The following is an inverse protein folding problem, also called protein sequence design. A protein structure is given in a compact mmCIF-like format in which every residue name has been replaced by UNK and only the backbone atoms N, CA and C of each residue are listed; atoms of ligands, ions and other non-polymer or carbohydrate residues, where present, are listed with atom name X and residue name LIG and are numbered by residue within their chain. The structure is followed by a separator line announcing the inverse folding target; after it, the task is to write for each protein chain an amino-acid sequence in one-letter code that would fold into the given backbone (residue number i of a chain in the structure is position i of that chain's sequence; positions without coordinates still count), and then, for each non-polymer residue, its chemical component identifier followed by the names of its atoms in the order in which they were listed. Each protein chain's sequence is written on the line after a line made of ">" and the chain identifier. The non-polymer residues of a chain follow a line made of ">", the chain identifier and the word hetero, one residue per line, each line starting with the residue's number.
data_IF_224978090099
#
_entry.id   IF_224978090099
#
_cell.length_a   1.000
_cell.length_b   1.000
_cell.length_c   1.000
_cell.angle_alpha   90.00
_cell.angle_beta   90.00
_cell.angle_gamma   90.00
#
_symmetry.space_group_name_H-M   'P 1'
#
loop_
_entity.id
_entity.type
_entity.pdbx_description
1 polymer ?
#
# COMPACT_ATOMS: atom_id res chain seq x y z
N UNK A 1 19.65 -8.56 -17.66
CA UNK A 1 19.70 -9.42 -16.76
C UNK A 1 18.68 -8.67 -15.36
N UNK A 2 18.53 -7.93 -15.68
CA UNK A 2 17.57 -7.14 -14.09
C UNK A 2 16.19 -7.94 -14.28
N UNK A 3 15.89 -7.99 -15.41
CA UNK A 3 14.20 -9.08 -15.61
C UNK A 3 14.66 -10.23 -14.79
N UNK A 4 15.38 -11.31 -14.99
CA UNK A 4 15.99 -12.17 -14.97
C UNK A 4 15.61 -12.06 -12.83
N UNK A 5 16.40 -11.75 -12.28
CA UNK A 5 16.33 -11.45 -10.79
C UNK A 5 15.55 -10.98 -10.41
N UNK A 6 14.48 -10.02 -10.69
CA UNK A 6 13.11 -9.94 -10.88
C UNK A 6 12.36 -11.38 -10.68
N UNK A 7 12.11 -11.89 -12.17
CA UNK A 7 11.36 -13.19 -12.29
C UNK A 7 12.06 -14.18 -11.12
N UNK A 8 13.07 -14.46 -10.64
CA UNK A 8 13.84 -15.01 -9.51
C UNK A 8 13.13 -14.89 -8.15
N UNK A 9 13.18 -13.74 -7.85
CA UNK A 9 12.44 -13.10 -6.55
C UNK A 9 11.20 -13.10 -6.16
N UNK A 10 10.57 -13.13 -7.71
CA UNK A 10 8.87 -13.09 -7.65
C UNK A 10 8.98 -14.56 -7.54
N UNK A 11 9.64 -15.75 -8.06
CA UNK A 11 9.55 -16.93 -8.27
C UNK A 11 9.14 -17.75 -6.59
N UNK A 12 10.58 -16.91 -5.88
CA UNK A 12 10.96 -17.12 -4.87
C UNK A 12 10.19 -16.77 -3.75
N UNK A 13 9.24 -15.79 -3.86
CA UNK A 13 8.24 -15.17 -2.78
C UNK A 13 6.76 -15.98 -3.40
N UNK A 14 6.46 -16.69 -4.14
CA UNK A 14 5.72 -17.05 -4.68
C UNK A 14 5.75 -18.59 -3.96
N UNK A 15 6.60 -19.33 -3.65
CA UNK A 15 6.88 -20.12 -2.75
C UNK A 15 6.96 -20.05 -1.40
N UNK A 16 7.91 -19.24 -1.24
CA UNK A 16 8.45 -19.31 0.50
C UNK A 16 7.37 -18.35 1.16
N UNK A 17 6.84 -17.89 0.58
CA UNK A 17 5.48 -16.15 1.20
C UNK A 17 4.37 -17.43 2.09
N UNK A 18 4.06 -18.42 1.05
CA UNK A 18 2.68 -19.07 1.54
C UNK A 18 3.16 -19.85 2.79
N UNK A 19 4.48 -20.81 2.93
CA UNK A 19 5.03 -21.03 3.39
C UNK A 19 5.48 -20.59 4.90
N UNK A 20 5.84 -19.84 4.51
CA UNK A 20 6.47 -18.84 5.72
C UNK A 20 4.68 -18.30 7.19
N UNK A 21 3.82 -17.76 6.16
CA UNK A 21 2.92 -17.32 6.33
C UNK A 21 2.02 -18.35 7.14
N UNK A 22 1.73 -19.29 6.42
CA UNK A 22 0.51 -20.97 6.84
C UNK A 22 1.35 -21.57 8.55
N UNK A 23 2.95 -21.37 8.37
CA UNK A 23 3.51 -21.81 9.86
C UNK A 23 3.97 -20.62 10.71
N UNK A 24 3.19 -19.32 10.61
CA UNK A 24 3.72 -17.93 10.94
C UNK A 24 5.14 -18.19 11.69
N UNK A 25 6.10 -17.78 10.84
CA UNK A 25 7.95 -18.26 10.62
C UNK A 25 7.61 -16.40 10.18
N UNK A 26 7.30 -15.34 11.09
CA UNK A 26 7.54 -14.02 11.33
C UNK A 26 8.89 -13.87 10.95
N UNK A 27 9.95 -13.94 11.71
CA UNK A 27 10.80 -14.08 11.51
C UNK A 27 11.64 -14.08 10.02
N UNK A 28 11.18 -15.38 9.54
CA UNK A 28 11.96 -15.58 8.22
C UNK A 28 11.05 -14.58 6.80
N UNK A 29 9.84 -15.02 7.14
CA UNK A 29 8.81 -13.23 6.14
C UNK A 29 9.61 -12.03 6.76
N UNK A 30 9.79 -11.39 7.56
CA UNK A 30 10.46 -10.09 7.89
C UNK A 30 12.19 -10.21 7.12
N UNK A 31 12.73 -10.83 6.90
CA UNK A 31 14.20 -11.14 5.98
C UNK A 31 13.50 -11.32 4.99
N UNK A 32 12.74 -12.20 4.69
CA UNK A 32 12.62 -12.61 3.20
C UNK A 32 11.81 -10.91 2.75
N UNK A 33 11.14 -10.31 3.39
CA UNK A 33 10.64 -8.85 2.85
C UNK A 33 11.81 -8.09 2.74
N UNK A 34 12.70 -8.09 3.79
CA UNK A 34 14.04 -6.62 3.64
C UNK A 34 15.08 -6.93 2.11
N UNK A 35 14.74 -8.68 1.80
CA UNK A 35 15.42 -8.62 0.72
C UNK A 35 14.67 -8.07 -0.49
N UNK A 36 13.84 -8.38 -0.02
CA UNK A 36 12.69 -7.74 -1.44
C UNK A 36 13.12 -5.85 -1.60
N UNK A 37 13.46 -5.54 -0.70
CA UNK A 37 13.21 -3.82 -0.63
C UNK A 37 14.41 -3.59 -1.64
N UNK A 38 14.21 -2.95 -2.43
CA UNK A 38 14.95 -2.15 -3.49
C UNK A 38 15.23 -0.79 -3.41
N UNK A 39 15.87 0.18 -3.23
CA UNK A 39 16.60 1.44 -3.29
C UNK A 39 15.72 2.06 -4.59
N UNK A 40 15.42 3.05 -4.30
CA UNK A 40 14.68 4.47 -5.78
C UNK A 40 16.07 5.24 -5.44
N UNK A 41 16.64 4.74 -6.60
CA UNK A 41 17.79 5.77 -6.71
C UNK A 41 18.36 6.77 -7.37
N UNK A 42 16.79 6.93 -7.47
CA UNK A 42 16.86 8.32 -8.89
C UNK A 42 16.40 9.45 -7.56
N UNK A 43 16.06 8.99 -6.62
CA UNK A 43 15.61 9.95 -5.04
C UNK A 43 16.47 9.60 -4.12
N UNK A 44 18.06 8.75 -4.37
CA UNK A 44 18.88 8.77 -3.23
C UNK A 44 18.64 10.09 -2.39
N UNK A 45 19.29 10.14 -1.14
CA UNK A 45 19.35 11.11 0.08
C UNK A 45 20.36 11.86 -0.14
N UNK A 46 20.48 13.34 0.03
CA UNK A 46 21.34 13.97 -0.23
C UNK A 46 22.50 14.07 1.19
N UNK A 47 21.74 13.83 2.09
CA UNK A 47 22.61 13.97 3.16
C UNK A 47 22.49 12.61 4.39
N UNK A 48 23.05 12.46 5.43
CA UNK A 48 22.75 11.35 6.47
C UNK A 48 21.16 10.50 6.73
N UNK A 49 21.14 9.67 5.93
CA UNK A 49 19.13 8.67 6.14
C UNK A 49 19.37 8.92 7.68
N UNK A 50 18.18 9.90 8.06
CA UNK A 50 17.25 10.16 9.05
C UNK A 50 16.01 9.45 9.31
N UNK A 51 15.32 9.37 8.15
CA UNK A 51 13.97 8.60 8.15
C UNK A 51 13.76 7.28 6.60
N UNK A 52 13.66 6.29 6.83
CA UNK A 52 13.10 5.41 5.92
C UNK A 52 11.80 5.32 5.78
N UNK A 53 11.11 4.96 4.21
CA UNK A 53 10.01 5.20 3.69
C UNK A 53 10.08 3.91 3.11
N UNK A 54 8.80 2.95 2.99
CA UNK A 54 8.55 1.76 2.42
C UNK A 54 7.79 2.19 1.04
N UNK A 55 7.97 2.04 -0.08
CA UNK A 55 6.98 2.36 -1.06
C UNK A 55 6.48 1.21 -1.75
N UNK A 56 5.01 1.39 -1.55
CA UNK A 56 4.58 -0.22 -2.34
C UNK A 56 4.13 0.24 -3.92
N UNK A 57 5.57 -0.55 -4.65
CA UNK A 57 5.60 0.06 -6.25
C UNK A 57 4.48 -0.03 -7.01
N UNK A 58 4.17 1.23 -7.72
CA UNK A 58 3.08 1.36 -8.47
C UNK A 58 4.05 2.23 -9.62
N UNK A 59 3.92 1.66 -10.69
CA UNK A 59 4.67 2.92 -12.19
C UNK A 59 4.76 4.33 -12.27
N UNK A 60 3.30 4.62 -12.39
CA UNK A 60 2.91 6.63 -12.89
C UNK A 60 3.16 6.96 -10.60
N UNK A 61 2.80 6.01 -10.27
CA UNK A 61 3.02 6.64 -8.61
C UNK A 61 4.46 6.69 -8.35
N UNK A 62 5.25 5.17 -8.64
CA UNK A 62 6.32 6.03 -8.08
C UNK A 62 7.43 7.32 -9.39
N UNK A 63 6.99 7.69 -10.25
CA UNK A 63 6.95 8.72 -11.30
C UNK A 63 7.23 9.84 -10.39
N UNK A 64 5.59 10.09 -9.98
CA UNK A 64 5.03 11.48 -9.35
C UNK A 64 6.35 11.42 -8.14
N UNK A 65 6.46 10.49 -6.89
CA UNK A 65 7.58 10.23 -6.16
C UNK A 65 8.64 10.95 -6.46
N UNK A 66 9.41 10.24 -7.47
CA UNK A 66 10.44 10.60 -8.01
C UNK A 66 10.92 11.94 -8.76
N UNK A 67 9.77 12.66 -9.35
CA UNK A 67 9.63 14.21 -10.05
C UNK A 67 9.17 15.02 -8.66
N UNK A 68 8.70 14.43 -7.75
CA UNK A 68 8.63 15.28 -6.39
C UNK A 68 9.83 15.22 -5.44
N UNK A 69 10.72 14.61 -5.03
CA UNK A 69 11.63 13.87 -4.66
C UNK A 69 13.12 14.76 -4.92
N UNK A 70 13.50 14.11 -6.37
CA UNK A 70 14.42 14.28 -6.85
C UNK A 70 15.57 15.27 -6.27
N UNK A 71 15.04 17.24 -6.41
CA UNK A 71 15.52 18.06 -5.56
C UNK A 71 15.19 18.12 -4.64
N UNK A 72 14.69 17.59 -3.99
CA UNK A 72 13.98 17.96 -2.53
C UNK A 72 14.13 17.18 -1.27
N UNK A 73 14.81 16.07 -1.96
CA UNK A 73 15.39 15.00 -0.95
C UNK A 73 16.30 14.82 0.03
N UNK A 74 16.65 15.52 1.60
CA UNK A 74 17.81 15.46 2.33
C UNK A 74 17.96 14.33 2.78
N UNK A 75 17.06 13.53 3.51
CA UNK A 75 17.41 12.61 4.07
C UNK A 75 16.62 11.60 4.17
N UNK A 76 15.54 11.18 3.45
CA UNK A 76 14.79 10.02 3.57
C UNK A 76 15.33 8.95 2.12
N UNK A 77 15.25 7.71 2.85
CA UNK A 77 15.59 6.68 2.18
C UNK A 77 14.57 6.38 1.86
N UNK A 78 14.11 6.18 0.58
CA UNK A 78 12.76 5.47 -0.18
C UNK A 78 13.43 3.45 -0.53
N UNK A 79 12.12 2.95 -0.41
CA UNK A 79 12.82 1.75 -0.38
C UNK A 79 11.34 1.16 -0.94
N UNK A 80 11.20 0.76 -2.60
CA UNK A 80 10.83 0.35 -3.58
C UNK A 80 10.42 -1.16 -2.63
N UNK A 81 9.03 -1.34 -2.85
CA UNK A 81 8.41 -3.06 -2.46
C UNK A 81 7.64 -3.33 -3.13
N UNK A 82 7.96 -4.56 -3.92
CA UNK A 82 6.84 -4.95 -5.25
C UNK A 82 5.73 -5.51 -4.26
N UNK A 83 4.43 -4.80 -5.01
CA UNK A 83 3.02 -5.32 -3.98
C UNK A 83 2.43 -6.38 -4.33
N UNK A 84 2.91 -7.38 -5.32
CA UNK A 84 3.43 -8.54 -5.39
C UNK A 84 3.30 -9.45 -3.83
N UNK A 85 4.44 -8.89 -3.11
CA UNK A 85 4.74 -9.46 -2.07
C UNK A 85 3.45 -9.77 -0.79
N UNK A 86 2.55 -8.27 -0.66
CA UNK A 86 1.81 -8.39 0.07
C UNK A 86 -0.01 -8.87 -0.90
N UNK A 87 0.19 -9.01 -1.97
CA UNK A 87 -0.60 -10.27 -2.53
C UNK A 87 -0.29 -11.65 -2.06
N UNK A 88 0.90 -11.99 -2.12
CA UNK A 88 0.85 -13.48 -1.76
C UNK A 88 0.89 -13.68 -0.36
N UNK A 89 1.06 -12.83 0.69
CA UNK A 89 0.57 -12.97 1.54
C UNK A 89 -1.52 -13.06 1.86
N UNK A 90 -1.59 -12.28 1.35
CA UNK A 90 -3.08 -12.14 1.58
C UNK A 90 -3.90 -13.10 0.78
N UNK A 91 -3.51 -13.86 -0.74
CA UNK A 91 -4.01 -14.98 -1.06
C UNK A 91 -3.59 -16.39 -0.21
N UNK A 92 -2.92 -16.40 0.49
CA UNK A 92 -2.53 -17.68 1.57
C UNK A 92 -3.88 -17.82 2.84
N UNK A 93 -4.47 -16.50 2.87
CA UNK A 93 -5.80 -16.66 3.73
C UNK A 93 -6.60 -17.15 2.88
N UNK A 94 -7.03 -16.97 1.57
CA UNK A 94 -8.04 -17.15 0.52
C UNK A 94 -7.75 -19.16 0.12
N UNK A 95 -9.07 -19.52 0.26
CA UNK A 95 -8.83 -20.55 -0.88
C UNK A 95 -9.07 -20.64 -2.08
N UNK A 96 -8.64 -21.46 -3.36
CA UNK A 96 -8.19 -21.05 -4.68
C UNK A 96 -9.72 -20.73 -5.00
N UNK A 97 -10.89 -21.16 -4.42
CA UNK A 97 -12.11 -21.08 -4.84
C UNK A 97 -12.44 -19.48 -4.56
N UNK A 98 -11.99 -19.15 -3.49
CA UNK A 98 -12.43 -17.82 -2.90
C UNK A 98 -11.66 -16.42 -3.83
N UNK A 99 -10.32 -16.56 -4.69
CA UNK A 99 -9.84 -15.56 -5.48
C UNK A 99 -11.07 -14.75 -6.47
N UNK A 100 -12.09 -15.76 -6.91
CA UNK A 100 -12.27 -15.04 -7.81
C UNK A 100 -13.02 -13.85 -7.13
N UNK A 101 -13.51 -13.64 -6.15
CA UNK A 101 -14.23 -12.92 -5.14
C UNK A 101 -13.34 -11.22 -4.58
N UNK A 102 -12.05 -11.51 -5.36
CA UNK A 102 -11.42 -10.15 -5.00
C UNK A 102 -10.61 -9.59 -5.83
N UNK A 103 -10.95 -8.35 -6.22
CA UNK A 103 -10.55 -7.50 -7.35
C UNK A 103 -10.49 -5.98 -6.70
N UNK A 104 -9.89 -5.22 -7.31
CA UNK A 104 -9.14 -3.73 -6.52
C UNK A 104 -10.70 -2.93 -7.00
N UNK A 105 -11.90 -3.43 -7.39
CA UNK A 105 -12.63 -2.72 -7.52
C UNK A 105 -14.08 -2.82 -6.29
N UNK A 106 -14.05 -4.46 -5.96
CA UNK A 106 -15.35 -4.50 -5.60
C UNK A 106 -14.36 -5.36 -4.11
N UNK A 107 -14.56 -5.02 -3.24
CA UNK A 107 -13.95 -4.98 -1.46
C UNK A 107 -15.01 -5.37 -0.69
N UNK A 108 -15.86 -4.79 -1.03
CA UNK A 108 -16.95 -4.94 0.46
C UNK A 108 -17.67 -6.66 -0.33
N UNK A 109 -17.55 -7.22 0.58
CA UNK A 109 -18.51 -8.70 0.75
C UNK A 109 -19.72 -8.78 2.24
N UNK A 110 -20.64 -9.39 1.41
CA UNK A 110 -21.62 -9.91 2.71
C UNK A 110 -21.69 -11.40 3.21
N UNK A 111 -20.60 -12.21 2.30
CA UNK A 111 -20.09 -13.58 3.02
C UNK A 111 -19.35 -12.62 4.17
N UNK A 112 -19.50 -13.52 5.19
CA UNK A 112 -19.02 -13.54 6.89
C UNK A 112 -18.09 -14.36 6.64
N UNK A 113 -17.23 -15.35 6.01
CA UNK A 113 -16.55 -16.11 5.50
C UNK A 113 -15.14 -15.15 5.40
N UNK A 114 -15.79 -14.55 4.14
CA UNK A 114 -14.45 -13.56 3.66
C UNK A 114 -14.05 -12.55 4.49
N UNK A 115 -15.17 -12.27 5.76
CA UNK A 115 -15.04 -10.92 6.25
C UNK A 115 -14.24 -11.65 7.54
N UNK A 116 -14.18 -12.77 7.61
CA UNK A 116 -13.40 -13.15 9.26
C UNK A 116 -12.08 -13.56 8.43
N UNK A 117 -11.65 -14.11 7.22
CA UNK A 117 -10.57 -13.76 6.58
C UNK A 117 -9.68 -12.39 6.69
N UNK A 118 -10.68 -11.63 5.74
CA UNK A 118 -10.01 -10.13 6.17
C UNK A 118 -9.28 -9.80 7.20
N UNK A 119 -10.20 -10.59 8.52
CA UNK A 119 -9.32 -10.62 10.23
C UNK A 119 -8.22 -11.03 10.49
N UNK A 120 -8.06 -11.84 9.65
CA UNK A 120 -7.67 -13.31 10.37
C UNK A 120 -5.88 -12.45 9.28
N UNK A 121 -6.08 -11.95 8.30
CA UNK A 121 -4.79 -11.45 7.78
C UNK A 121 -4.66 -10.52 8.05
N UNK A 122 -5.71 -9.24 8.31
CA UNK A 122 -5.16 -8.25 9.21
C UNK A 122 -4.40 -8.38 10.49
N UNK A 123 -5.03 -9.28 11.85
CA UNK A 123 -3.93 -9.78 12.89
C UNK A 123 -2.83 -9.89 12.19
N UNK A 124 -2.51 -11.30 11.26
CA UNK A 124 -0.93 -11.62 10.80
C UNK A 124 -0.31 -10.42 10.95
N UNK A 125 -0.90 -9.48 9.60
CA UNK A 125 -0.26 -8.23 9.32
C UNK A 125 0.34 -7.55 10.82
N UNK A 126 -0.50 -6.80 11.88
CA UNK A 126 -0.11 -6.66 12.82
C UNK A 126 1.37 -7.11 13.18
N UNK A 127 0.93 -8.89 13.81
CA UNK A 127 2.34 -9.65 14.40
C UNK A 127 3.27 -9.05 13.66
N UNK A 128 3.00 -9.66 12.01
CA UNK A 128 4.36 -9.36 11.35
C UNK A 128 4.99 -8.15 11.15
N UNK A 129 4.61 -7.08 11.12
CA UNK A 129 4.90 -5.89 11.10
C UNK A 129 5.47 -5.27 12.28
N UNK A 130 4.99 -5.46 13.77
CA UNK A 130 6.08 -5.64 14.92
C UNK A 130 7.15 -5.98 14.74
N UNK A 131 7.16 -7.03 14.17
CA UNK A 131 8.56 -7.94 14.36
C UNK A 131 9.69 -7.43 13.05
N UNK A 132 8.86 -7.15 12.01
CA UNK A 132 9.39 -6.64 11.26
C UNK A 132 9.88 -5.04 11.38
N UNK A 133 9.30 -4.45 11.86
CA UNK A 133 9.76 -3.13 12.97
C UNK A 133 10.67 -3.04 13.78
N UNK A 134 11.39 -4.31 14.29
CA UNK A 134 12.10 -5.12 15.47
C UNK A 134 13.18 -5.03 14.60
N UNK A 135 13.09 -5.73 13.51
CA UNK A 135 14.71 -5.87 12.85
C UNK A 135 14.70 -5.18 11.76
N UNK A 136 14.08 -4.25 11.44
CA UNK A 136 14.26 -3.20 10.30
C UNK A 136 13.47 -2.11 10.84
N UNK A 137 14.18 -0.56 11.10
CA UNK A 137 13.45 0.51 11.29
C UNK A 137 13.43 0.89 10.24
N UNK A 138 11.72 1.39 9.86
CA UNK A 138 11.51 2.27 9.55
C UNK A 138 10.19 3.10 9.74
N UNK A 139 10.46 4.45 9.04
CA UNK A 139 8.98 4.84 9.14
C UNK A 139 7.95 5.54 9.03
N UNK A 140 7.63 4.74 7.64
CA UNK A 140 6.27 5.31 7.00
C UNK A 140 6.30 3.91 5.47
N UNK A 141 4.89 3.99 5.85
CA UNK A 141 4.08 3.22 4.29
C UNK A 141 4.14 4.04 3.45
N UNK A 142 4.21 4.48 1.86
CA UNK A 142 3.81 5.02 1.08
C UNK A 142 2.80 3.82 -0.04
N UNK A 143 1.53 4.21 -0.43
CA UNK A 143 0.62 3.42 -1.04
C UNK A 143 -0.25 4.35 -2.41
N UNK A 144 -0.56 3.83 -3.64
CA UNK A 144 -0.51 4.55 -4.38
C UNK A 144 -2.23 4.67 -4.63
N UNK A 145 -2.92 3.88 -4.14
CA UNK A 145 -4.50 4.01 -4.21
C UNK A 145 -4.95 3.19 -2.68
N UNK A 146 -5.84 3.75 -2.04
CA UNK A 146 -7.29 3.37 -1.03
C UNK A 146 -7.57 2.04 -1.38
N UNK A 147 -8.16 1.89 -2.70
CA UNK A 147 -8.76 1.03 -2.73
C UNK A 147 -8.08 -0.84 -3.31
N UNK A 148 -6.77 -0.84 -3.22
CA UNK A 148 -6.00 -1.69 -3.33
C UNK A 148 -6.14 -3.27 -2.56
N UNK A 149 -6.64 -4.08 -2.86
CA UNK A 149 -7.21 -5.44 -1.98
C UNK A 149 -6.50 -5.62 -0.60
N UNK A 150 -5.27 -5.77 -1.25
CA UNK A 150 -4.28 -6.79 -0.24
C UNK A 150 -3.72 -5.56 0.73
N UNK A 151 -3.97 -4.20 0.20
CA UNK A 151 -3.44 -2.70 1.27
C UNK A 151 -4.30 -2.24 1.84
N UNK A 152 -5.70 -2.57 2.03
CA UNK A 152 -6.52 -2.06 2.72
C UNK A 152 -6.09 -2.46 3.97
N UNK A 153 -6.51 -3.75 4.03
CA UNK A 153 -5.87 -4.22 5.88
C UNK A 153 -4.45 -4.03 6.40
N UNK A 154 -3.63 -3.59 5.52
CA UNK A 154 -2.29 -3.23 5.88
C UNK A 154 -2.53 -1.75 6.31
N UNK A 155 -3.20 -0.83 5.93
CA UNK A 155 -3.32 0.32 6.13
C UNK A 155 -4.59 0.57 8.00
N UNK A 156 -5.22 -0.62 7.97
CA UNK A 156 -5.30 -1.13 9.37
C UNK A 156 -4.48 -1.46 9.86
N UNK A 157 -3.95 -2.09 10.15
CA UNK A 157 -2.51 -2.87 10.57
C UNK A 157 -1.27 -1.60 10.82
N UNK A 158 -1.01 -0.80 9.97
CA UNK A 158 -0.44 0.45 10.36
C UNK A 158 -1.01 1.38 11.36
N UNK A 159 -2.24 1.77 11.23
CA UNK A 159 -2.95 2.25 11.90
C UNK A 159 -3.29 2.26 13.28
N UNK A 160 -3.12 0.57 13.71
CA UNK A 160 -3.54 -0.02 14.57
C UNK A 160 -2.21 0.57 15.74
N UNK A 161 -0.66 -0.21 14.86
CA UNK A 161 0.07 0.16 15.24
C UNK A 161 0.76 1.21 15.40
N UNK A 162 0.03 2.56 15.35
CA UNK A 162 0.89 4.46 14.58
C UNK A 162 1.91 4.08 13.77
N UNK A 163 1.76 3.11 13.09
CA UNK A 163 2.60 3.56 11.61
C UNK A 163 2.22 4.63 10.73
N UNK A 164 2.43 5.46 10.31
CA UNK A 164 2.36 6.23 9.09
C UNK A 164 1.93 5.57 7.95
N UNK A 165 0.74 5.79 7.19
CA UNK A 165 0.45 5.11 5.51
C UNK A 165 -0.09 6.20 5.01
N UNK A 166 0.82 6.68 4.05
CA UNK A 166 0.66 7.71 3.23
C UNK A 166 0.01 7.40 1.89
N UNK A 167 -0.97 7.59 1.50
CA UNK A 167 -1.40 7.19 0.15
C UNK A 167 -1.36 8.65 -1.01
N UNK A 168 -0.43 8.21 -2.13
CA UNK A 168 -0.24 9.33 -2.97
C UNK A 168 -1.49 9.14 -4.08
N UNK A 169 -2.68 9.35 -4.02
CA UNK A 169 -3.49 9.38 -4.98
C UNK A 169 -3.24 10.16 -6.46
N UNK A 170 -2.53 10.09 -7.13
CA UNK A 170 -2.19 10.95 -7.95
C UNK A 170 -1.96 10.30 -9.65
N UNK A 171 -2.98 9.58 -9.61
CA UNK A 171 -3.40 8.77 -10.76
C UNK A 171 -5.01 8.96 -11.18
N UNK A 172 -5.78 10.15 -10.92
CA UNK A 172 -7.27 10.19 -11.20
C UNK A 172 -6.82 11.65 -11.97
N UNK A 173 -7.82 11.24 -12.76
CA UNK A 173 -8.08 12.05 -13.79
C UNK A 173 -9.88 11.71 -14.29
N UNK A 174 -10.73 12.16 -13.63
CA UNK A 174 -12.29 12.54 -14.06
C UNK A 174 -13.17 13.45 -13.87
N UNK A 175 -14.10 13.18 -15.19
CA UNK A 175 -14.59 13.80 -15.85
C UNK A 175 -16.53 13.94 -14.38
N UNK A 176 -16.85 15.12 -14.86
CA UNK A 176 -17.78 15.69 -13.36
C UNK A 176 -18.66 14.57 -13.63
N UNK A 177 -19.08 14.07 -14.40
CA UNK A 177 -20.32 12.82 -14.63
C UNK A 177 -19.61 11.58 -13.85
N UNK A 178 -18.56 11.36 -14.16
CA UNK A 178 -17.91 9.92 -14.31
C UNK A 178 -17.60 10.21 -12.10
N UNK A 179 -17.49 11.45 -12.08
CA UNK A 179 -17.34 11.64 -10.27
C UNK A 179 -19.07 11.37 -9.66
N UNK A 180 -20.13 12.10 -10.30
CA UNK A 180 -21.17 11.53 -9.79
C UNK A 180 -21.06 10.40 -9.80
N UNK A 181 -21.29 9.46 -10.45
CA UNK A 181 -21.22 8.27 -10.76
C UNK A 181 -20.09 6.72 -9.62
N UNK A 182 -19.03 7.67 -9.54
CA UNK A 182 -17.86 6.97 -8.40
C UNK A 182 -18.16 7.89 -6.87
N UNK A 183 -18.96 8.23 -6.69
CA UNK A 183 -19.47 9.05 -5.50
C UNK A 183 -20.64 8.20 -5.54
N UNK A 184 -22.09 8.18 -6.41
CA UNK A 184 -22.74 6.92 -5.49
C UNK A 184 -21.74 5.59 -5.40
N UNK A 185 -21.23 5.13 -6.03
CA UNK A 185 -21.18 3.72 -6.12
C UNK A 185 -19.98 3.24 -4.81
N UNK A 186 -18.93 4.59 -4.80
CA UNK A 186 -18.54 4.23 -2.96
C UNK A 186 -19.00 5.16 -1.60
N UNK A 187 -19.91 5.32 -2.13
CA UNK A 187 -20.96 5.60 -0.63
C UNK A 187 -20.96 4.43 0.02
N UNK A 188 -21.57 3.48 -0.58
CA UNK A 188 -21.46 2.20 0.23
C UNK A 188 -20.25 1.21 0.91
N UNK A 189 -18.82 1.88 0.41
CA UNK A 189 -17.60 1.32 1.02
C UNK A 189 -16.96 2.40 2.13
N UNK A 190 -17.72 2.19 3.66
CA UNK A 190 -16.68 1.92 4.44
C UNK A 190 -15.33 1.98 4.16
N UNK A 191 -14.10 2.99 4.41
CA UNK A 191 -12.68 2.21 4.31
C UNK A 191 -12.14 2.34 5.02
N UNK A 192 -10.58 2.49 5.16
CA UNK A 192 -9.39 2.46 6.00
C UNK A 192 -9.15 3.76 6.44
N UNK A 193 -8.52 4.08 7.92
CA UNK A 193 -8.34 5.12 8.50
C UNK A 193 -6.90 5.29 7.87
N UNK A 194 -6.63 5.93 7.13
CA UNK A 194 -5.01 6.05 6.24
C UNK A 194 -4.69 7.38 6.94
N UNK A 195 -3.26 7.50 6.90
CA UNK A 195 -2.77 8.21 7.75
C UNK A 195 -3.35 9.68 7.34
N UNK A 196 -2.51 9.80 5.74
CA UNK A 196 -3.04 11.21 4.79
C UNK A 196 -2.98 10.46 3.54
N UNK A 197 -3.86 11.30 2.53
CA UNK A 197 -3.95 10.75 1.22
C UNK A 197 -3.61 12.03 0.42
N UNK A 198 -2.73 12.27 -0.19
CA UNK A 198 -2.18 13.47 -1.19
C UNK A 198 -2.88 13.51 -2.42
N UNK A 199 -3.56 14.13 -2.97
CA UNK A 199 -4.23 14.65 -4.33
C UNK A 199 -3.57 15.62 -4.84
N UNK A 200 -4.38 15.63 -6.38
CA UNK A 200 -3.82 16.32 -7.07
C UNK A 200 -4.98 17.93 -7.67
N UNK A 201 -6.21 17.69 -6.95
CA UNK A 201 -6.85 18.89 -7.28
C UNK A 201 -7.72 18.90 -5.74
N UNK A 202 -8.52 19.91 -5.60
CA UNK A 202 -9.33 20.02 -4.22
C UNK A 202 -10.00 19.50 -4.80
N UNK A 203 -10.72 19.47 -6.62
CA UNK A 203 -11.67 18.78 -7.27
C UNK A 203 -11.89 16.98 -6.77
N UNK A 204 -10.68 16.26 -6.58
CA UNK A 204 -10.86 14.84 -6.00
C UNK A 204 -11.18 14.96 -4.35
N UNK A 205 -10.33 15.99 -3.82
CA UNK A 205 -10.46 16.05 -2.37
C UNK A 205 -12.06 15.81 -2.33
N UNK A 206 -13.16 16.60 -2.41
CA UNK A 206 -14.13 16.73 -2.68
C UNK A 206 -14.87 15.59 -3.06
N UNK A 207 -14.55 15.33 -3.89
CA UNK A 207 -14.98 13.82 -4.37
C UNK A 207 -14.72 12.52 -3.03
N UNK A 208 -13.72 12.42 -2.74
CA UNK A 208 -13.18 11.30 -1.43
C UNK A 208 -14.23 11.84 -0.01
N UNK A 209 -13.88 13.16 0.32
CA UNK A 209 -15.14 13.63 1.47
C UNK A 209 -16.62 13.60 1.27
N UNK A 210 -16.93 13.72 0.09
CA UNK A 210 -18.78 13.58 -0.62
C UNK A 210 -18.73 12.08 -0.19
N UNK A 211 -18.02 11.33 -0.40
CA UNK A 211 -17.98 9.63 -0.71
C UNK A 211 -17.94 8.96 0.46
N UNK A 212 -17.58 10.32 1.61
CA UNK A 212 -17.35 9.48 2.84
C UNK A 212 -16.43 8.34 3.29
N UNK A 213 -15.78 8.18 2.43
CA UNK A 213 -14.20 7.26 2.11
C UNK A 213 -13.67 7.90 3.23
N UNK A 214 -13.23 9.02 3.78
CA UNK A 214 -12.28 9.24 4.09
C UNK A 214 -12.47 10.87 4.82
N UNK A 215 -11.77 10.99 6.03
CA UNK A 215 -12.17 11.68 7.03
C UNK A 215 -11.71 13.11 5.86
N UNK A 216 -12.97 14.21 6.52
CA UNK A 216 -11.62 15.38 5.54
C UNK A 216 -10.53 16.01 6.02
N UNK A 217 -9.95 16.03 7.21
CA UNK A 217 -8.48 16.26 7.80
C UNK A 217 -7.64 15.57 7.05
N UNK A 218 -7.95 14.38 6.50
CA UNK A 218 -7.49 13.31 6.39
C UNK A 218 -6.43 13.22 4.61
N UNK A 219 -7.35 14.04 3.84
CA UNK A 219 -6.71 14.82 2.57
C UNK A 219 -6.34 16.00 2.22
N UNK A 220 -4.71 16.38 1.62
CA UNK A 220 -3.82 16.87 0.80
C UNK A 220 -3.91 17.11 0.15
N UNK A 221 -4.43 18.91 -0.21
CA UNK A 221 -4.07 18.85 -1.87
C UNK A 221 -2.17 19.28 -2.31
N UNK A 222 -1.57 18.68 -3.03
CA UNK A 222 -0.60 18.99 -3.20
C UNK A 222 0.33 19.09 -4.50
N UNK A 223 -0.89 19.51 -5.52
CA UNK A 223 -0.63 19.73 -7.40
C UNK A 223 -0.37 18.16 -8.08
N UNK A 224 0.07 18.73 -8.90
CA UNK A 224 0.53 17.48 -10.19
C UNK A 224 2.06 17.78 -10.00
N UNK A 225 3.26 16.43 -9.21
CA UNK A 225 4.60 16.54 -9.16
C UNK A 225 5.32 16.29 -10.78
N UNK A 226 4.45 15.93 -11.80
CA UNK A 226 4.95 15.95 -13.17
C UNK A 226 4.99 17.01 -14.15
N UNK A 227 4.26 18.43 -13.44
CA UNK A 227 4.01 19.22 -14.24
C UNK A 227 4.94 20.29 -13.45
#
# INVERSE_FOLDING_TARGET
>A
MYNLILILINNVNKIFIPLFVKYKMFNLLSFLFILNLKKITRIAPKKKIKYRAIVLYRSGGVDDLIESQKKYNPNILYLNCNRVFFKHIFFTFLNKKSHRYFNDNDYTSRNNEINNLKIKYKNFLITFLEILKKKYAFNIFIGFNYGYFAEIELGKACNKLKIPFLILLKERVTTELHNKYLTYALKKNQMSKFYKIAVYSDYIKEELIKSNIVDKESVVVTGCSRL
#
